data_IF_792283897160
#
_entry.id   IF_792283897160
#
_cell.length_a   1.000
_cell.length_b   1.000
_cell.length_c   1.000
_cell.angle_alpha   90.00
_cell.angle_beta   90.00
_cell.angle_gamma   90.00
#
_symmetry.space_group_name_H-M   'P 1'
#
loop_
_entity.id
_entity.type
_entity.pdbx_description
1 polymer ?
#
# COMPACT_ATOMS: atom_id res chain seq x y z
N UNK A 1 -0.51 34.25 -2.65
CA UNK A 1 -1.90 33.47 -3.23
C UNK A 1 -1.13 32.03 -3.26
N UNK A 2 -2.00 31.08 -2.70
CA UNK A 2 -1.53 29.64 -3.03
C UNK A 2 -2.27 29.16 -4.07
N UNK A 3 -1.49 28.77 -5.18
CA UNK A 3 -1.72 28.17 -5.94
C UNK A 3 -2.71 26.99 -5.82
N UNK A 4 -3.58 26.75 -5.78
CA UNK A 4 -5.20 25.94 -6.50
C UNK A 4 -4.70 25.11 -7.57
N UNK A 5 -3.48 24.03 -7.40
CA UNK A 5 -3.36 23.14 -8.66
C UNK A 5 -4.58 22.17 -8.63
N UNK A 6 -5.84 22.63 -8.57
CA UNK A 6 -6.46 21.19 -8.89
C UNK A 6 -6.05 20.12 -9.29
N UNK A 7 -5.65 19.45 -8.75
CA UNK A 7 -5.22 17.91 -9.31
C UNK A 7 -6.11 17.40 -10.21
N UNK A 8 -5.64 17.20 -11.43
CA UNK A 8 -7.08 15.83 -12.21
C UNK A 8 -7.62 15.20 -11.32
N UNK A 9 -8.67 15.25 -11.60
CA UNK A 9 -9.35 13.61 -10.89
C UNK A 9 -9.08 12.74 -11.35
N UNK A 10 -8.70 11.18 -11.05
CA UNK A 10 -8.09 10.31 -11.51
C UNK A 10 -9.38 9.47 -11.96
N UNK A 11 -9.47 8.68 -13.66
CA UNK A 11 -10.40 7.91 -14.06
C UNK A 11 -9.66 6.63 -13.95
N UNK A 12 -10.86 5.65 -13.03
CA UNK A 12 -10.31 4.35 -12.98
C UNK A 12 -10.78 3.48 -14.39
N UNK A 13 -10.12 2.59 -14.55
CA UNK A 13 -10.36 1.47 -16.03
C UNK A 13 -11.58 0.71 -15.24
N UNK A 14 -11.98 -0.59 -15.88
CA UNK A 14 -12.91 -0.83 -15.38
C UNK A 14 -12.90 -1.98 -14.28
N UNK A 15 -11.40 -2.31 -13.80
CA UNK A 15 -11.06 -3.56 -12.88
C UNK A 15 -10.83 -2.71 -11.75
N UNK A 16 -10.82 -1.34 -11.81
CA UNK A 16 -10.50 -0.41 -10.38
C UNK A 16 -11.84 -0.10 -9.97
N UNK A 17 -12.81 -0.06 -11.20
CA UNK A 17 -13.98 0.34 -11.06
C UNK A 17 -15.09 -0.53 -10.54
N UNK A 18 -14.37 -1.62 -10.48
CA UNK A 18 -15.50 -3.22 -10.35
C UNK A 18 -14.71 -2.78 -8.47
N UNK A 19 -13.79 -2.96 -8.47
CA UNK A 19 -12.83 -2.86 -6.88
C UNK A 19 -13.42 -1.57 -6.41
N UNK A 20 -13.79 -0.66 -6.66
CA UNK A 20 -13.98 1.04 -5.73
C UNK A 20 -15.67 0.49 -5.56
N UNK A 21 -16.29 -0.20 -6.70
CA UNK A 21 -17.83 -0.65 -6.29
C UNK A 21 -18.16 -1.26 -4.93
N UNK A 22 -16.98 -2.03 -5.10
CA UNK A 22 -17.47 -3.10 -3.75
C UNK A 22 -16.96 -2.27 -2.60
N UNK A 23 -16.36 -1.41 -2.48
CA UNK A 23 -15.90 0.05 -1.64
C UNK A 23 -16.40 0.50 -0.75
N UNK A 24 -17.47 1.28 -2.27
CA UNK A 24 -18.54 1.66 -1.98
C UNK A 24 -19.90 1.38 -0.52
N UNK A 25 -19.88 0.05 -0.78
CA UNK A 25 -20.76 -0.59 0.11
C UNK A 25 -20.55 -0.94 1.79
N UNK A 26 -19.34 -0.81 2.35
CA UNK A 26 -18.39 0.08 2.98
C UNK A 26 -18.93 1.28 3.74
N UNK A 27 -19.03 2.02 2.46
CA UNK A 27 -19.37 3.51 2.89
C UNK A 27 -20.74 3.86 4.22
N UNK A 28 -20.34 4.54 4.78
CA UNK A 28 -21.23 5.01 5.99
C UNK A 28 -22.55 5.77 5.55
N UNK A 29 -22.39 6.28 4.64
CA UNK A 29 -23.27 7.15 3.39
C UNK A 29 -24.06 6.56 2.25
N UNK A 30 -23.73 5.26 2.42
CA UNK A 30 -24.78 4.92 1.08
C UNK A 30 -25.23 3.84 1.82
N UNK A 31 -26.86 3.47 1.20
CA UNK A 31 -27.84 3.37 1.61
C UNK A 31 -28.60 2.79 0.24
N UNK A 32 -28.50 1.58 -0.33
CA UNK A 32 -29.37 1.03 -1.13
C UNK A 32 -29.55 1.93 -2.60
N UNK A 33 -27.67 2.31 -3.14
CA UNK A 33 -27.38 3.23 -3.98
C UNK A 33 -27.37 4.49 -3.86
N UNK A 34 -28.17 5.09 -2.87
CA UNK A 34 -28.28 6.53 -2.35
C UNK A 34 -27.18 6.65 -1.33
N UNK A 35 -27.09 8.39 -1.63
CA UNK A 35 -25.92 8.62 -0.73
C UNK A 35 -26.70 9.65 0.08
N UNK A 36 -26.54 9.61 1.67
CA UNK A 36 -27.85 10.53 2.60
C UNK A 36 -26.81 11.47 3.11
N UNK A 37 -25.33 11.69 2.80
CA UNK A 37 -24.67 12.94 2.56
C UNK A 37 -25.18 13.37 2.11
N UNK A 38 -25.60 13.56 0.44
CA UNK A 38 -25.94 14.32 -0.06
C UNK A 38 -27.64 14.60 -0.32
N UNK A 39 -28.04 14.11 0.70
CA UNK A 39 -29.45 13.92 0.44
C UNK A 39 -30.17 15.21 1.51
N UNK A 40 -31.12 15.95 0.46
CA UNK A 40 -31.60 17.39 1.07
C UNK A 40 -33.07 17.26 1.17
N UNK A 41 -33.51 15.74 1.69
CA UNK A 41 -34.74 15.76 1.55
C UNK A 41 -35.38 15.27 0.24
N UNK A 42 -34.54 14.86 -0.77
CA UNK A 42 -34.94 14.11 -1.92
C UNK A 42 -33.71 12.82 -1.91
N UNK A 43 -34.30 11.63 -2.05
CA UNK A 43 -33.13 10.60 -2.64
C UNK A 43 -32.09 10.74 -3.56
N UNK A 44 -30.92 11.29 -3.30
CA UNK A 44 -29.45 11.20 -4.30
C UNK A 44 -28.77 9.95 -4.42
N UNK A 45 -28.77 9.36 -5.63
CA UNK A 45 -27.55 8.33 -6.09
C UNK A 45 -26.69 8.60 -5.69
N UNK A 46 -25.66 7.90 -4.94
CA UNK A 46 -24.54 7.60 -5.04
C UNK A 46 -23.57 7.41 -6.14
N UNK A 47 -22.81 9.08 -6.38
CA UNK A 47 -22.10 9.26 -7.78
C UNK A 47 -21.30 8.08 -7.79
N UNK A 48 -20.45 7.94 -6.94
CA UNK A 48 -19.44 6.84 -7.05
C UNK A 48 -19.71 5.78 -7.07
N UNK A 49 -20.90 5.21 -7.27
CA UNK A 49 -21.37 4.22 -6.93
C UNK A 49 -21.64 3.90 -8.91
N UNK A 50 -21.60 4.87 -9.61
CA UNK A 50 -21.93 5.02 -10.54
C UNK A 50 -21.20 5.30 -11.55
N UNK A 51 -19.69 6.57 -10.93
CA UNK A 51 -19.04 6.63 -11.90
C UNK A 51 -17.44 6.21 -12.19
N UNK A 52 -16.71 6.19 -13.10
CA UNK A 52 -15.61 5.92 -13.09
C UNK A 52 -14.53 7.09 -12.56
N UNK A 53 -14.86 7.88 -12.44
CA UNK A 53 -14.33 9.05 -11.89
C UNK A 53 -14.25 9.39 -10.66
N UNK A 54 -12.88 9.24 -9.94
CA UNK A 54 -13.48 9.57 -8.05
C UNK A 54 -13.66 11.22 -7.90
N UNK A 55 -15.10 10.87 -7.51
CA UNK A 55 -15.54 12.43 -7.93
C UNK A 55 -15.96 12.39 -6.25
N UNK A 56 -16.28 11.46 -5.14
CA UNK A 56 -16.30 11.62 -4.02
C UNK A 56 -14.99 11.92 -3.07
N UNK A 57 -15.60 13.10 -2.65
CA UNK A 57 -14.40 13.43 -1.59
C UNK A 57 -14.18 12.60 -0.60
N UNK A 58 -15.30 12.08 0.09
CA UNK A 58 -15.48 11.51 1.38
C UNK A 58 -14.91 10.26 1.02
N UNK A 59 -15.25 9.50 0.22
CA UNK A 59 -14.56 8.35 -0.61
C UNK A 59 -13.54 8.44 -0.56
N UNK A 60 -12.71 9.52 -1.42
CA UNK A 60 -11.28 9.71 -1.11
C UNK A 60 -10.33 9.76 -0.26
N UNK A 61 -11.10 10.08 1.14
CA UNK A 61 -10.37 9.94 2.16
C UNK A 61 -10.54 9.46 3.35
N UNK A 62 -11.96 8.30 3.35
CA UNK A 62 -12.85 7.28 4.32
C UNK A 62 -12.51 6.26 3.33
N UNK A 63 -13.05 5.88 2.75
CA UNK A 63 -13.11 4.54 1.95
C UNK A 63 -12.01 4.28 1.56
N UNK A 64 -11.93 4.67 0.96
CA UNK A 64 -10.18 4.05 -0.37
C UNK A 64 -9.16 3.72 0.00
N UNK A 65 -8.80 4.15 1.35
CA UNK A 65 -7.57 4.15 1.73
C UNK A 65 -7.77 2.51 2.65
N UNK A 66 -8.81 1.69 2.65
CA UNK A 66 -9.03 0.50 3.09
C UNK A 66 -8.66 -0.31 1.92
N UNK A 67 -8.56 -0.33 1.06
CA UNK A 67 -8.03 -0.74 -0.21
C UNK A 67 -6.03 -0.07 -0.73
N UNK A 68 -5.09 -0.11 0.07
CA UNK A 68 -3.96 0.52 0.07
C UNK A 68 -3.50 0.15 -1.68
N UNK A 69 -3.65 -0.90 -1.99
CA UNK A 69 -3.27 -0.81 -3.66
C UNK A 69 -4.39 -0.23 -4.57
N UNK A 70 -5.24 -0.28 -3.95
CA UNK A 70 -6.44 0.34 -5.04
C UNK A 70 -5.83 1.99 -5.07
N UNK A 71 -5.91 2.35 -4.26
CA UNK A 71 -5.16 3.98 -3.65
C UNK A 71 -4.04 4.42 -4.44
N UNK A 72 -3.29 3.59 -4.26
CA UNK A 72 -1.68 3.50 -4.73
C UNK A 72 -1.65 3.57 -6.40
N UNK A 73 -2.53 2.82 -6.77
CA UNK A 73 -2.42 2.61 -8.46
C UNK A 73 -3.21 4.11 -9.24
N UNK A 74 -3.87 4.76 -8.15
CA UNK A 74 -4.94 5.60 -8.44
C UNK A 74 -4.33 7.11 -8.28
N UNK A 75 -3.62 7.08 -7.12
CA UNK A 75 -3.02 8.75 -6.76
C UNK A 75 -1.53 8.26 -7.00
N UNK A 76 -0.74 7.51 -6.73
CA UNK A 76 0.62 7.36 -6.34
C UNK A 76 1.83 6.18 -7.96
N UNK A 77 0.95 6.10 -9.24
CA UNK A 77 1.23 5.71 -10.21
C UNK A 77 2.65 6.10 -10.32
N UNK A 78 2.87 7.42 -10.20
CA UNK A 78 4.51 7.52 -10.70
C UNK A 78 5.66 6.80 -9.58
N UNK A 79 5.10 7.18 -7.92
CA UNK A 79 5.64 6.53 -6.96
C UNK A 79 5.82 5.19 -6.70
N UNK A 80 4.65 4.83 -6.95
CA UNK A 80 4.47 2.93 -6.87
C UNK A 80 5.68 1.73 -7.47
N UNK A 81 5.73 0.78 -6.72
CA UNK A 81 6.40 0.09 -7.12
C UNK A 81 6.08 -0.77 -6.66
N UNK A 82 6.65 -2.15 -7.16
CA UNK A 82 6.27 -3.67 -7.02
C UNK A 82 6.95 -4.50 -6.34
N UNK A 83 6.24 -4.43 -5.03
CA UNK A 83 7.10 -5.57 -3.81
C UNK A 83 7.72 -6.60 -4.58
N UNK A 84 9.50 -7.10 -4.29
CA UNK A 84 9.65 -7.78 -4.47
C UNK A 84 9.47 -9.39 -4.18
N UNK A 85 8.96 -9.37 -3.00
CA UNK A 85 8.36 -10.81 -2.70
C UNK A 85 6.78 -11.35 -2.84
N UNK A 86 5.52 -10.32 -2.69
CA UNK A 86 3.93 -10.76 -3.12
C UNK A 86 3.79 -9.71 -3.99
N UNK A 87 4.25 -9.02 -5.06
CA UNK A 87 4.38 -8.51 -6.23
C UNK A 87 3.25 -7.53 -6.05
N UNK A 88 2.53 -6.75 -4.69
CA UNK A 88 1.56 -6.24 -4.70
C UNK A 88 2.49 -4.39 -4.70
N UNK A 89 1.17 -3.76 -5.44
CA UNK A 89 2.08 -2.28 -5.47
C UNK A 89 1.90 -1.65 -4.11
N UNK A 90 2.91 -0.93 -3.64
CA UNK A 90 2.76 0.42 -2.82
C UNK A 90 3.57 1.41 -2.87
N UNK A 91 3.39 2.65 -2.15
CA UNK A 91 4.47 3.59 -1.93
C UNK A 91 5.14 3.49 -1.38
N UNK A 92 6.72 3.79 -1.61
CA UNK A 92 7.75 4.03 -0.85
C UNK A 92 8.28 5.03 -0.55
N UNK A 93 8.15 4.38 0.70
CA UNK A 93 9.50 5.79 1.95
C UNK A 93 10.56 6.35 1.08
N UNK A 94 10.78 5.43 0.49
CA UNK A 94 12.49 6.04 0.00
C UNK A 94 12.77 5.41 -1.16
N UNK A 95 13.96 5.46 -2.06
CA UNK A 95 14.18 5.14 -2.98
C UNK A 95 14.63 3.60 -2.93
N UNK A 96 14.97 3.62 -2.07
CA UNK A 96 15.59 2.25 -1.78
C UNK A 96 14.79 1.28 -1.67
N UNK A 97 14.02 1.39 -1.14
CA UNK A 97 12.55 0.44 -0.82
C UNK A 97 12.12 -0.51 -1.92
N UNK A 98 12.55 -1.79 -1.55
CA UNK A 98 11.76 -3.16 -2.19
C UNK A 98 10.74 -3.83 -2.43
N UNK A 99 10.17 -3.86 -0.83
CA UNK A 99 9.68 -4.50 -0.04
C UNK A 99 8.15 -3.48 0.40
N UNK A 100 7.25 -4.22 0.53
CA UNK A 100 5.60 -3.26 0.79
C UNK A 100 5.47 -3.53 2.33
N UNK A 101 4.73 -2.80 3.07
CA UNK A 101 5.00 -2.86 4.79
C UNK A 101 4.84 -3.90 5.54
N UNK A 102 3.98 -4.83 4.64
CA UNK A 102 4.13 -5.87 5.31
C UNK A 102 5.06 -7.12 5.13
N UNK A 103 6.24 -7.35 4.14
CA UNK A 103 6.89 -8.00 3.85
C UNK A 103 8.35 -7.56 3.68
N UNK A 104 8.32 -6.20 4.29
CA UNK A 104 9.50 -5.45 4.55
C UNK A 104 10.22 -6.28 6.07
N UNK A 105 9.31 -6.13 7.46
CA UNK A 105 9.48 -7.09 8.57
C UNK A 105 9.70 -8.40 8.46
N UNK A 106 9.40 -8.78 7.62
CA UNK A 106 9.74 -10.69 7.38
C UNK A 106 11.08 -10.48 6.91
N UNK A 107 11.18 -9.89 5.92
CA UNK A 107 12.48 -10.02 4.86
C UNK A 107 13.60 -9.19 5.91
N UNK A 108 13.72 -8.21 6.85
CA UNK A 108 14.60 -8.27 7.87
C UNK A 108 14.89 -9.13 8.63
N UNK A 109 13.81 -9.77 9.31
CA UNK A 109 14.05 -10.64 10.04
C UNK A 109 15.27 -11.86 9.73
N UNK A 110 14.86 -12.44 8.44
CA UNK A 110 15.56 -13.39 7.92
C UNK A 110 17.03 -12.70 7.47
N UNK A 111 17.14 -11.81 7.02
CA UNK A 111 18.61 -10.94 6.76
C UNK A 111 19.43 -10.83 7.97
N UNK A 112 18.47 -10.06 8.90
CA UNK A 112 19.26 -10.34 10.47
C UNK A 112 19.48 -11.72 10.67
N UNK A 113 18.90 -12.72 10.37
CA UNK A 113 19.15 -14.11 11.03
C UNK A 113 20.15 -14.51 10.44
N UNK A 114 20.36 -14.32 9.09
CA UNK A 114 21.21 -14.79 8.21
C UNK A 114 22.87 -13.91 8.50
N UNK A 115 22.77 -13.13 8.91
CA UNK A 115 24.01 -12.33 9.01
C UNK A 115 24.42 -13.32 10.68
N UNK A 116 23.38 -12.75 11.59
CA UNK A 116 23.83 -13.83 12.78
C UNK A 116 24.36 -15.04 12.34
N UNK A 117 24.14 -15.75 11.97
CA UNK A 117 24.73 -17.48 11.52
C UNK A 117 26.03 -17.02 10.83
N UNK A 118 26.30 -16.30 10.17
CA UNK A 118 27.38 -16.09 9.25
C UNK A 118 28.71 -15.31 10.38
N UNK A 119 28.25 -14.32 10.90
CA UNK A 119 29.11 -14.29 11.91
C UNK A 119 29.10 -15.26 13.14
N UNK A 120 28.35 -15.80 13.28
CA UNK A 120 28.89 -17.48 14.77
C UNK A 120 29.69 -18.20 13.44
N UNK A 121 29.49 -18.59 12.13
CA UNK A 121 30.61 -19.26 11.88
C UNK A 121 31.78 -18.80 11.54
N UNK A 122 31.76 -17.82 11.39
CA UNK A 122 33.19 -16.91 11.35
C UNK A 122 34.15 -17.78 12.55
N UNK A 123 33.74 -16.71 13.96
CA UNK A 123 33.76 -17.03 15.18
C UNK A 123 34.47 -18.51 14.76
N UNK A 124 33.42 -18.88 15.02
CA UNK A 124 33.63 -20.82 15.17
C UNK A 124 34.93 -20.92 14.38
N UNK A 125 34.87 -20.72 13.26
CA UNK A 125 36.33 -21.08 12.24
C UNK A 125 37.75 -20.53 12.67
N UNK A 126 37.57 -19.09 13.20
CA UNK A 126 38.30 -17.96 13.81
C UNK A 126 39.04 -18.87 15.35
N UNK A 127 37.98 -19.62 15.98
CA UNK A 127 38.55 -20.24 17.20
C UNK A 127 39.15 -21.55 16.82
N UNK A 128 38.79 -22.22 16.19
CA UNK A 128 38.97 -23.63 15.89
C UNK A 128 41.27 -23.27 15.18
N UNK A 129 41.18 -22.06 14.51
CA UNK A 129 42.48 -21.64 14.27
C UNK A 129 43.64 -21.04 15.33
N UNK A 130 43.00 -20.42 16.37
CA UNK A 130 43.42 -20.35 17.58
C UNK A 130 43.89 -21.80 18.20
N UNK A 131 43.19 -22.67 18.57
CA UNK A 131 43.73 -23.75 19.00
C UNK A 131 44.85 -24.68 18.26
N UNK A 132 44.65 -24.23 17.20
CA UNK A 132 45.79 -24.64 16.31
C UNK A 132 47.47 -24.04 16.60
N UNK A 133 47.21 -23.02 16.95
CA UNK A 133 48.29 -22.12 17.55
C UNK A 133 49.12 -22.16 18.80
N UNK A 134 48.28 -22.76 19.42
CA UNK A 134 48.60 -23.21 20.74
C UNK A 134 49.34 -24.60 21.46
N UNK A 135 49.46 -25.80 20.17
CA UNK A 135 49.22 -26.88 20.32
C UNK A 135 50.91 -27.46 19.35
N UNK A 136 51.60 -26.35 20.62
CA UNK A 136 52.99 -26.83 19.64
C UNK A 136 54.16 -26.46 21.55
#
# INVERSE_FOLDING_TARGET
MKNNKTEPIPVMDYRQYRRARKLVHECCNYIAGNCIALDDGEECICVQSISYSLLCRWFRAAVLPQDKELETALFHRLNAKKCAVCGALFTPGSNRAKYCPECAPKVHRRQKAECERRISDYIRCGFLVLQWRYSW
#
